data_IF_164735428082
#
_entry.id   IF_164735428082
#
_cell.length_a   1.000
_cell.length_b   1.000
_cell.length_c   1.000
_cell.angle_alpha   90.00
_cell.angle_beta   90.00
_cell.angle_gamma   90.00
#
_symmetry.space_group_name_H-M   'P 1'
#
loop_
_entity.id
_entity.type
_entity.pdbx_description
1 polymer ?
#
# COMPACT_ATOMS: atom_id res chain seq x y z
N UNK A 1 -3.11 20.17 21.31
CA UNK A 1 -3.76 19.28 22.20
C UNK A 1 -4.33 18.03 21.36
N UNK A 2 -5.27 18.45 20.50
CA UNK A 2 -5.88 17.51 19.27
C UNK A 2 -5.17 16.62 18.01
N UNK A 3 -4.06 17.53 18.09
CA UNK A 3 -3.06 16.70 16.33
C UNK A 3 -2.36 15.65 17.18
N UNK A 4 -1.81 15.67 18.30
CA UNK A 4 -1.04 14.31 19.21
C UNK A 4 -2.06 13.16 19.43
N UNK A 5 -3.48 13.47 19.53
CA UNK A 5 -3.91 12.35 20.26
C UNK A 5 -4.56 11.63 18.84
N UNK A 6 -5.23 12.61 17.54
CA UNK A 6 -5.18 12.36 16.19
C UNK A 6 -3.76 11.21 15.64
N UNK A 7 -2.85 11.39 16.26
CA UNK A 7 -1.49 10.86 15.53
C UNK A 7 -1.40 9.32 16.18
N UNK A 8 -1.46 9.06 17.65
CA UNK A 8 -1.57 8.38 18.09
C UNK A 8 -2.24 7.25 18.14
N UNK A 9 -4.05 7.73 17.77
CA UNK A 9 -4.90 6.94 16.98
C UNK A 9 -4.65 6.56 15.72
N UNK A 10 -4.32 7.53 15.15
CA UNK A 10 -3.56 6.74 13.64
C UNK A 10 -2.55 5.51 13.75
N UNK A 11 -1.59 5.56 14.15
CA UNK A 11 -0.22 4.85 14.66
C UNK A 11 -0.74 3.36 14.92
N UNK A 12 -1.97 3.86 16.59
CA UNK A 12 -2.77 2.36 16.45
C UNK A 12 -3.42 2.01 15.55
N UNK A 13 -4.45 2.38 15.00
CA UNK A 13 -5.08 1.83 13.76
C UNK A 13 -4.02 1.38 12.82
N UNK A 14 -3.06 1.90 12.70
CA UNK A 14 -2.48 1.44 11.32
C UNK A 14 -1.52 0.24 11.77
N UNK A 15 -0.98 -0.50 12.89
CA UNK A 15 -0.78 -1.35 13.80
C UNK A 15 -1.38 -2.12 13.43
N UNK A 16 -2.51 -1.90 14.32
CA UNK A 16 -3.75 -3.33 14.42
C UNK A 16 -4.44 -4.08 13.00
N UNK A 17 -4.01 -2.63 12.35
CA UNK A 17 -4.48 -3.04 10.97
C UNK A 17 -4.03 -3.94 10.40
N UNK A 18 -2.66 -3.87 10.48
CA UNK A 18 -1.25 -4.40 9.62
C UNK A 18 -1.55 -5.75 10.39
N UNK A 19 -1.58 -6.20 11.46
CA UNK A 19 -1.68 -7.06 12.39
C UNK A 19 -2.57 -8.01 11.84
N UNK A 20 -4.09 -7.66 11.47
CA UNK A 20 -5.52 -8.35 11.41
C UNK A 20 -5.80 -8.61 9.53
N UNK A 21 -4.61 -8.23 9.02
CA UNK A 21 -4.36 -8.28 7.29
C UNK A 21 -3.13 -9.92 7.57
N UNK A 22 -2.43 -9.55 8.40
CA UNK A 22 -1.54 -10.58 8.76
C UNK A 22 -1.86 -11.70 9.33
N UNK A 23 -2.66 -11.87 10.18
CA UNK A 23 -3.43 -13.19 10.71
C UNK A 23 -4.76 -13.57 10.19
N UNK A 24 -5.13 -13.22 8.46
CA UNK A 24 -5.92 -13.62 7.72
C UNK A 24 -7.61 -12.99 8.29
N UNK A 25 -7.50 -11.68 9.30
CA UNK A 25 -8.68 -11.39 9.21
C UNK A 25 -8.80 -9.83 8.29
N UNK A 26 -8.85 -10.38 6.84
CA UNK A 26 -8.25 -9.34 5.88
C UNK A 26 -9.42 -8.17 5.79
N UNK A 27 -10.76 -8.51 5.84
CA UNK A 27 -11.49 -7.24 6.16
C UNK A 27 -12.04 -6.21 7.16
N UNK A 28 -11.44 -6.62 8.60
CA UNK A 28 -11.21 -6.12 9.55
C UNK A 28 -9.83 -5.32 9.70
N UNK A 29 -8.66 -5.35 9.01
CA UNK A 29 -7.43 -5.10 9.02
C UNK A 29 -7.52 -3.85 8.22
N UNK A 30 -8.06 -4.50 6.99
CA UNK A 30 -8.80 -3.40 5.88
C UNK A 30 -9.40 -1.67 6.33
N UNK A 31 -10.33 -2.07 6.78
CA UNK A 31 -10.93 -1.36 7.65
C UNK A 31 -10.57 -0.33 8.51
N UNK A 32 -9.58 -0.85 9.86
CA UNK A 32 -8.74 0.13 10.61
C UNK A 32 -7.70 0.76 9.77
N UNK A 33 -7.21 0.36 8.71
CA UNK A 33 -5.89 1.01 7.45
C UNK A 33 -6.76 1.97 6.92
N UNK A 34 -8.07 1.75 6.44
CA UNK A 34 -8.83 3.17 5.68
C UNK A 34 -9.30 4.29 7.35
N UNK A 35 -9.12 3.80 8.48
CA UNK A 35 -9.83 5.12 9.39
C UNK A 35 -8.21 5.65 9.37
N UNK A 36 -7.58 4.88 9.82
CA UNK A 36 -5.65 5.59 9.96
C UNK A 36 -5.25 6.53 8.47
N UNK A 37 -5.68 5.90 7.45
CA UNK A 37 -5.42 6.80 6.28
C UNK A 37 -5.94 7.58 6.58
N UNK A 38 -8.08 8.17 6.73
CA UNK A 38 -8.84 9.05 7.06
C UNK A 38 -7.94 10.10 7.84
N UNK A 39 -7.30 9.83 9.34
CA UNK A 39 -7.03 10.54 10.31
C UNK A 39 -5.46 10.79 9.56
N UNK A 40 -4.81 10.16 9.20
CA UNK A 40 -3.66 10.64 8.60
C UNK A 40 -3.33 10.74 6.90
N UNK A 41 -3.68 11.01 5.78
CA UNK A 41 -4.24 10.80 4.42
C UNK A 41 -2.50 10.63 3.92
N UNK A 42 -1.82 11.54 3.88
CA UNK A 42 -0.38 11.29 3.53
C UNK A 42 0.56 10.58 4.15
N UNK A 43 0.32 9.97 5.02
CA UNK A 43 1.28 9.44 6.17
C UNK A 43 1.94 8.17 5.20
N UNK A 44 3.28 7.91 4.80
CA UNK A 44 3.85 7.10 3.91
C UNK A 44 4.12 5.46 4.35
N UNK A 45 3.78 4.97 5.86
CA UNK A 45 3.53 4.12 6.85
C UNK A 45 2.31 3.56 6.33
N UNK A 46 1.44 4.20 6.35
CA UNK A 46 -0.29 3.88 6.14
C UNK A 46 -0.89 3.51 4.74
N UNK A 47 -0.05 4.31 4.24
CA UNK A 47 -0.27 4.26 2.44
C UNK A 47 0.22 2.96 1.86
N UNK A 48 1.80 2.35 2.23
CA UNK A 48 2.31 1.07 2.47
C UNK A 48 1.47 0.43 2.63
N UNK A 49 0.93 0.48 3.58
CA UNK A 49 0.34 -0.86 4.30
C UNK A 49 -0.97 -1.35 3.83
N UNK A 50 -1.84 0.04 3.77
CA UNK A 50 -3.05 -0.23 2.80
C UNK A 50 -2.88 -0.54 1.01
N UNK A 51 -1.81 -0.38 0.57
CA UNK A 51 -1.22 -0.50 -0.78
C UNK A 51 -1.39 -1.93 -0.56
N UNK A 52 -0.80 -2.83 0.27
CA UNK A 52 -0.30 -4.59 0.65
C UNK A 52 -1.76 -4.92 0.94
N UNK A 53 -2.37 -4.21 1.50
CA UNK A 53 -3.61 -4.65 2.41
C UNK A 53 -5.16 -4.44 0.84
N UNK A 54 -4.78 -3.73 0.32
CA UNK A 54 -5.37 -3.54 -1.52
C UNK A 54 -4.87 -4.53 -1.95
N UNK A 55 -3.86 -4.96 -1.98
CA UNK A 55 -3.06 -6.08 -3.01
C UNK A 55 -3.72 -7.61 -2.40
N UNK A 56 -3.28 -7.91 -1.16
CA UNK A 56 -4.31 -9.09 -0.92
C UNK A 56 -5.44 -9.10 -0.53
N UNK A 57 -6.73 -8.69 -1.13
CA UNK A 57 -7.95 -8.39 -1.02
C UNK A 57 -8.38 -8.64 -2.25
N UNK A 58 -7.40 -8.28 -3.35
CA UNK A 58 -7.39 -8.07 -4.59
C UNK A 58 -8.33 -6.85 -5.43
N UNK A 59 -8.39 -5.53 -4.51
CA UNK A 59 -8.72 -4.69 -4.75
C UNK A 59 -7.43 -4.22 -5.56
N UNK A 60 -7.47 -4.26 -6.96
CA UNK A 60 -5.94 -3.86 -7.85
C UNK A 60 -6.34 -2.40 -7.80
N UNK A 61 -8.08 -1.84 -7.96
CA UNK A 61 -7.85 -0.28 -8.60
C UNK A 61 -6.96 0.43 -7.43
N UNK A 62 -7.42 0.15 -5.92
CA UNK A 62 -7.52 1.20 -5.43
C UNK A 62 -5.59 0.49 -4.64
N UNK A 63 -5.21 -0.34 -5.16
CA UNK A 63 -3.83 -0.92 -4.91
C UNK A 63 -3.50 0.47 -5.84
N UNK A 64 -3.67 0.46 -7.15
CA UNK A 64 -2.48 1.09 -7.90
C UNK A 64 -2.85 2.79 -7.74
N UNK A 65 -3.57 3.04 -7.95
CA UNK A 65 -4.41 4.55 -6.90
C UNK A 65 -3.14 4.73 -6.06
N UNK A 66 -3.39 3.80 -4.78
CA UNK A 66 -2.20 4.30 -3.82
C UNK A 66 -0.74 4.44 -3.73
N UNK A 67 -0.34 3.55 -5.08
CA UNK A 67 0.88 3.30 -5.45
C UNK A 67 1.09 4.68 -6.14
N UNK A 68 0.16 5.27 -6.65
CA UNK A 68 0.77 6.69 -7.46
C UNK A 68 0.96 7.75 -6.31
N UNK A 69 -0.59 7.57 -5.03
CA UNK A 69 -0.16 8.40 -4.31
C UNK A 69 0.86 8.84 -3.46
N UNK A 70 1.63 7.21 -3.03
CA UNK A 70 3.05 7.17 -2.56
C UNK A 70 4.09 7.45 -3.45
N UNK A 71 4.29 7.30 -4.78
CA UNK A 71 4.81 7.74 -5.86
C UNK A 71 5.16 9.39 -5.90
N UNK A 72 3.85 10.35 -5.59
CA UNK A 72 3.93 11.70 -5.37
C UNK A 72 4.20 11.97 -4.17
N UNK A 73 4.42 11.31 -3.35
CA UNK A 73 4.86 12.16 -1.97
C UNK A 73 6.13 11.90 -1.70
N UNK A 74 6.65 10.51 -2.13
CA UNK A 74 8.24 10.35 -2.10
C UNK A 74 9.16 10.79 -3.39
N UNK A 75 8.18 10.51 -4.33
CA UNK A 75 8.96 10.82 -5.62
C UNK A 75 9.07 9.26 -6.16
N UNK A 76 9.75 9.40 -7.28
CA UNK A 76 9.70 7.80 -7.55
C UNK A 76 10.35 6.32 -7.14
N UNK A 77 10.25 5.10 -7.00
CA UNK A 77 10.85 4.50 -6.78
C UNK A 77 10.66 3.31 -7.21
N UNK A 78 12.04 2.43 -7.34
CA UNK A 78 11.69 0.74 -8.14
C UNK A 78 10.64 0.22 -7.30
N UNK A 79 10.88 0.40 -6.21
CA UNK A 79 9.72 -0.78 -5.10
C UNK A 79 8.03 -0.12 -5.31
N UNK A 80 7.81 0.63 -6.31
CA UNK A 80 6.39 1.24 -6.51
C UNK A 80 6.23 0.22 -8.16
N UNK A 81 7.31 -0.01 -8.56
CA UNK A 81 7.24 -0.94 -9.64
C UNK A 81 6.58 -2.58 -9.60
N UNK A 82 7.52 -2.66 -8.16
CA UNK A 82 7.08 -3.75 -7.92
C UNK A 82 5.62 -3.95 -7.40
N UNK A 83 5.16 -3.18 -6.87
CA UNK A 83 4.03 -3.02 -6.01
C UNK A 83 2.53 -3.24 -6.93
N UNK A 84 2.81 -2.40 -8.12
CA UNK A 84 2.12 -2.17 -9.09
C UNK A 84 1.90 -3.72 -9.88
N UNK A 85 3.27 -4.13 -9.92
CA UNK A 85 3.25 -5.78 -10.60
C UNK A 85 2.56 -7.00 -9.53
N UNK A 86 2.87 -6.45 -8.21
CA UNK A 86 1.92 -7.86 -7.49
C UNK A 86 0.31 -7.29 -7.56
N UNK A 87 -0.15 -5.93 -8.06
CA UNK A 87 -1.51 -5.57 -7.88
C UNK A 87 -1.65 -6.32 -9.49
N UNK A 88 -1.28 -6.19 -10.06
CA UNK A 88 -1.65 -6.72 -11.14
C UNK A 88 -1.59 -8.17 -11.19
N UNK A 89 -0.73 -8.98 -11.37
CA UNK A 89 -0.75 -10.04 -10.67
C UNK A 89 -1.53 -10.88 -10.19
N UNK A 90 -2.40 -10.60 -9.37
CA UNK A 90 -3.72 -11.43 -8.68
C UNK A 90 -4.64 -10.90 -9.41
N UNK A 91 -4.68 -9.61 -9.80
CA UNK A 91 -6.22 -9.58 -10.53
C UNK A 91 -6.14 -10.58 -12.13
N UNK A 92 -4.94 -11.14 -12.64
CA UNK A 92 -5.07 -11.84 -13.52
C UNK A 92 -4.44 -10.92 -14.87
N UNK A 93 -3.67 -9.81 -15.02
CA UNK A 93 -3.35 -9.08 -15.95
C UNK A 93 -1.46 -9.76 -16.21
N UNK A 94 -1.30 -11.19 -15.82
CA UNK A 94 -0.26 -10.89 -16.36
C UNK A 94 0.71 -10.78 -16.84
N UNK A 95 0.44 -9.98 -18.15
CA UNK A 95 1.49 -9.32 -19.43
C UNK A 95 1.57 -8.02 -18.42
N UNK A 96 0.89 -7.24 -18.05
CA UNK A 96 1.43 -6.00 -17.57
C UNK A 96 2.36 -6.07 -16.20
N UNK A 97 1.81 -7.39 -15.18
CA UNK A 97 2.04 -7.64 -14.09
C UNK A 97 3.94 -7.88 -14.21
N UNK A 98 4.23 -8.81 -15.58
CA UNK A 98 5.58 -9.25 -16.05
C UNK A 98 6.17 -7.78 -16.44
N UNK A 99 5.74 -6.61 -17.22
CA UNK A 99 5.92 -5.30 -17.45
C UNK A 99 6.55 -4.74 -16.45
N UNK A 100 5.94 -4.50 -15.46
CA UNK A 100 6.28 -3.43 -14.29
C UNK A 100 6.79 -4.52 -13.44
N UNK A 101 7.41 -5.72 -13.11
CA UNK A 101 8.46 -6.26 -12.99
C UNK A 101 9.82 -6.13 -13.25
N UNK A 102 9.96 -6.31 -14.70
CA UNK A 102 10.66 -5.92 -15.46
C UNK A 102 11.55 -4.34 -15.02
N UNK A 103 11.37 -3.40 -15.37
CA UNK A 103 11.69 -2.25 -14.63
C UNK A 103 11.65 -2.24 -13.84
N UNK A 104 11.14 -2.65 -12.59
CA UNK A 104 11.86 -3.34 -11.41
C UNK A 104 13.02 -3.76 -11.41
N UNK A 105 13.05 -4.88 -11.84
CA UNK A 105 14.33 -5.17 -11.44
C UNK A 105 15.87 -4.17 -12.59
N UNK A 106 15.37 -4.25 -13.78
CA UNK A 106 16.41 -3.16 -14.58
C UNK A 106 16.53 -1.91 -13.33
N UNK A 107 15.66 -1.25 -12.81
CA UNK A 107 16.32 0.00 -12.09
C UNK A 107 16.71 -0.48 -10.98
N UNK A 108 16.70 -1.46 -10.10
CA UNK A 108 17.23 -2.17 -8.86
C UNK A 108 18.95 -2.45 -9.56
N UNK A 109 18.99 -3.02 -10.72
CA UNK A 109 20.43 -3.43 -11.29
C UNK A 109 21.40 -2.19 -11.86
N UNK A 110 20.84 -1.02 -11.78
CA UNK A 110 21.47 0.24 -12.23
C UNK A 110 21.70 1.36 -11.00
N UNK A 111 21.29 0.93 -9.83
CA UNK A 111 21.75 1.47 -8.24
C UNK A 111 22.83 0.77 -7.66
#
# INVERSE_FOLDING_TARGET
MTDDMDRNAADLLHMLGHLYIKSGSRKRGLVLLLLAAQIAPAHPGILHTLTQAFIVTGDTQRALETVGHLEHLQGPSPTFSLLRSRALWVAGHHGDARHYFRDYVQRRSEG
#
